data_IF_020258599564
#
_entry.id   IF_020258599564
#
_cell.length_a   1.000
_cell.length_b   1.000
_cell.length_c   1.000
_cell.angle_alpha   90.00
_cell.angle_beta   90.00
_cell.angle_gamma   90.00
#
_symmetry.space_group_name_H-M   'P 1'
#
loop_
_entity.id
_entity.type
_entity.pdbx_description
1 polymer ?
#
# COMPACT_ATOMS: atom_id res chain seq x y z
N UNK A 1 17.48 0.63 16.67
CA UNK A 1 16.46 1.03 16.34
C UNK A 1 17.48 2.83 16.11
N UNK A 2 17.59 2.99 14.62
CA UNK A 2 17.93 4.36 14.37
C UNK A 2 16.85 5.46 14.28
N UNK A 3 16.80 6.39 15.53
CA UNK A 3 15.71 7.45 15.95
C UNK A 3 14.93 7.65 14.65
N UNK A 4 13.57 7.36 14.98
CA UNK A 4 12.63 7.88 13.96
C UNK A 4 12.46 9.35 14.09
N UNK A 5 12.90 10.15 13.39
CA UNK A 5 13.21 11.62 13.95
C UNK A 5 11.13 11.98 14.44
N UNK A 6 11.55 12.64 15.62
CA UNK A 6 9.71 12.89 16.52
C UNK A 6 9.25 13.92 15.50
N UNK A 7 8.78 13.08 14.34
CA UNK A 7 8.21 14.28 13.30
C UNK A 7 6.56 14.61 13.60
N UNK A 8 6.07 15.33 14.39
CA UNK A 8 4.61 16.07 14.83
C UNK A 8 4.35 16.96 14.23
N UNK A 9 2.80 17.23 13.85
CA UNK A 9 2.68 17.84 12.80
C UNK A 9 2.55 19.60 13.54
N UNK A 10 2.38 20.56 12.69
CA UNK A 10 3.07 21.99 12.58
C UNK A 10 1.86 22.66 11.90
N UNK A 11 1.46 23.59 12.34
CA UNK A 11 0.47 24.61 12.10
C UNK A 11 0.78 25.08 10.67
N UNK A 12 2.07 25.49 10.51
CA UNK A 12 2.83 26.02 9.23
C UNK A 12 2.81 25.19 8.13
N UNK A 13 2.45 24.08 8.23
CA UNK A 13 3.41 23.04 7.43
C UNK A 13 2.29 22.70 5.91
N UNK A 14 2.83 23.09 4.96
CA UNK A 14 1.75 22.40 3.65
C UNK A 14 2.78 21.25 3.44
N UNK A 15 1.70 20.52 2.41
CA UNK A 15 2.39 19.70 1.69
C UNK A 15 2.99 20.67 0.55
N UNK A 16 2.40 21.29 -0.15
CA UNK A 16 3.02 21.99 -1.16
C UNK A 16 4.38 22.96 -0.97
N UNK A 17 4.55 23.03 0.28
CA UNK A 17 5.47 23.86 0.66
C UNK A 17 6.96 23.18 0.28
N UNK A 18 8.06 23.66 -0.40
CA UNK A 18 9.39 23.90 -0.72
C UNK A 18 10.36 24.00 -0.21
N UNK A 19 10.51 23.24 1.14
CA UNK A 19 11.53 23.89 2.12
C UNK A 19 12.92 23.11 2.20
N UNK A 20 12.94 21.99 0.94
CA UNK A 20 14.21 21.17 0.64
C UNK A 20 14.34 21.46 -0.72
N UNK A 21 14.99 22.19 -1.60
CA UNK A 21 15.23 22.37 -3.07
C UNK A 21 16.41 21.34 -3.92
N UNK A 22 17.24 20.70 -2.86
CA UNK A 22 17.57 19.52 -3.01
C UNK A 22 16.62 18.18 -3.52
N UNK A 23 15.49 18.18 -2.90
CA UNK A 23 14.65 17.26 -3.15
C UNK A 23 13.37 17.78 -3.94
N UNK A 24 13.92 18.55 -4.98
CA UNK A 24 12.50 18.75 -6.01
C UNK A 24 12.41 17.78 -6.92
N UNK A 25 11.11 17.24 -7.33
CA UNK A 25 10.95 16.72 -8.10
C UNK A 25 9.95 17.55 -8.79
N UNK A 26 10.03 17.78 -10.57
CA UNK A 26 9.11 18.16 -10.99
C UNK A 26 8.24 16.39 -12.31
N UNK A 27 7.11 16.20 -11.71
CA UNK A 27 6.19 15.70 -12.55
C UNK A 27 5.60 16.32 -13.56
N UNK A 28 6.44 15.76 -14.59
CA UNK A 28 5.87 15.86 -15.85
C UNK A 28 5.37 14.58 -16.88
N UNK A 29 4.45 14.16 -17.24
CA UNK A 29 4.31 13.21 -17.97
C UNK A 29 4.79 13.37 -19.91
N UNK A 30 5.21 12.92 -20.00
CA UNK A 30 5.35 13.12 -21.87
C UNK A 30 3.57 12.76 -22.42
N UNK A 31 2.50 12.65 -22.14
CA UNK A 31 1.58 12.92 -22.83
C UNK A 31 1.56 11.23 -24.00
N UNK A 32 2.49 10.62 -24.03
CA UNK A 32 2.03 9.23 -24.41
C UNK A 32 2.03 8.09 -23.11
N UNK A 33 0.78 7.15 -23.26
CA UNK A 33 0.26 6.95 -22.70
C UNK A 33 1.47 5.77 -22.38
N UNK A 34 1.69 4.98 -23.11
CA UNK A 34 2.51 3.90 -23.30
C UNK A 34 4.06 3.77 -22.46
N UNK A 35 4.55 5.71 -22.96
CA UNK A 35 5.50 5.86 -21.86
C UNK A 35 5.57 5.95 -20.79
N UNK A 36 4.44 6.61 -20.32
CA UNK A 36 4.09 7.07 -18.97
C UNK A 36 3.67 5.75 -18.29
N UNK A 37 3.17 4.46 -18.62
CA UNK A 37 2.69 3.69 -17.98
C UNK A 37 4.22 2.85 -17.78
N UNK A 38 4.54 2.49 -18.88
CA UNK A 38 5.94 2.05 -18.17
C UNK A 38 6.63 2.60 -17.79
N UNK A 39 7.04 3.87 -17.73
CA UNK A 39 7.80 4.44 -16.69
C UNK A 39 7.56 4.76 -15.52
N UNK A 40 6.38 4.28 -15.15
CA UNK A 40 5.79 4.45 -13.80
C UNK A 40 5.91 2.51 -13.55
N UNK A 41 5.87 1.96 -14.40
CA UNK A 41 6.08 0.45 -14.33
C UNK A 41 7.49 -0.13 -13.43
N UNK A 42 8.34 0.82 -13.83
CA UNK A 42 9.74 0.38 -13.71
C UNK A 42 10.19 1.21 -12.29
N UNK A 43 9.34 2.59 -11.90
CA UNK A 43 9.44 3.12 -10.53
C UNK A 43 8.94 2.12 -9.87
N UNK A 44 8.01 1.53 -9.55
CA UNK A 44 7.18 0.16 -8.71
C UNK A 44 8.22 -0.69 -8.73
N UNK A 45 8.21 -1.21 -9.98
CA UNK A 45 8.91 -2.62 -10.03
C UNK A 45 10.67 -2.68 -8.92
N UNK A 46 11.34 -1.47 -9.45
CA UNK A 46 12.86 -1.01 -8.50
C UNK A 46 12.55 -0.55 -7.05
N UNK A 47 10.98 -0.14 -6.72
CA UNK A 47 10.90 -0.05 -5.06
C UNK A 47 10.62 -1.49 -4.70
N UNK A 48 9.98 -2.31 -5.42
CA UNK A 48 9.70 -3.60 -5.47
C UNK A 48 10.60 -4.72 -5.04
N UNK A 49 11.60 -4.27 -5.52
CA UNK A 49 12.62 -5.25 -5.38
C UNK A 49 14.24 -4.55 -4.59
N UNK A 50 13.67 -3.72 -4.20
CA UNK A 50 14.40 -2.84 -2.87
C UNK A 50 13.89 -3.55 -1.56
N UNK A 51 13.00 -3.79 -1.69
CA UNK A 51 12.28 -4.19 -0.55
C UNK A 51 12.48 -5.68 -0.54
N UNK A 52 12.12 -6.34 -1.15
CA UNK A 52 12.47 -7.81 -1.40
C UNK A 52 14.03 -8.35 -1.20
N UNK A 53 14.81 -7.42 -2.12
CA UNK A 53 16.24 -7.69 -1.67
C UNK A 53 16.38 -7.12 -0.08
N UNK A 54 16.11 -6.61 0.38
CA UNK A 54 16.36 -5.82 2.13
C UNK A 54 15.63 -7.17 2.85
N UNK A 55 14.49 -7.25 2.65
CA UNK A 55 13.91 -8.39 3.31
C UNK A 55 14.92 -10.12 3.31
N UNK A 56 15.04 -10.47 2.31
CA UNK A 56 15.45 -12.01 2.30
C UNK A 56 17.13 -11.30 2.63
N UNK A 57 17.97 -10.46 2.47
CA UNK A 57 19.04 -10.01 2.98
C UNK A 57 19.24 -10.04 4.31
N UNK A 58 18.13 -9.83 5.30
CA UNK A 58 18.21 -9.42 6.51
C UNK A 58 18.24 -10.77 7.07
N UNK A 59 17.36 -11.77 6.51
CA UNK A 59 17.64 -13.68 7.23
C UNK A 59 16.57 -13.53 8.21
N UNK A 60 16.92 -13.47 9.62
CA UNK A 60 16.16 -13.56 10.30
C UNK A 60 15.40 -12.10 11.14
N UNK A 61 14.96 -11.16 10.28
CA UNK A 61 13.86 -10.63 10.41
C UNK A 61 12.44 -10.50 10.49
N UNK A 62 11.74 -11.04 11.41
CA UNK A 62 10.15 -11.07 11.41
C UNK A 62 9.82 -9.70 11.11
N UNK A 63 10.05 -8.57 11.25
CA UNK A 63 8.97 -7.48 11.21
C UNK A 63 9.34 -7.36 9.43
N UNK A 64 10.67 -7.27 8.74
CA UNK A 64 10.90 -7.38 7.43
C UNK A 64 10.02 -8.58 6.94
N UNK A 65 10.36 -9.56 7.06
CA UNK A 65 9.47 -10.93 6.51
C UNK A 65 8.06 -10.70 6.60
N UNK A 66 7.49 -10.90 7.74
CA UNK A 66 5.97 -11.10 8.18
C UNK A 66 5.07 -9.69 7.86
N UNK A 67 5.56 -8.31 7.64
CA UNK A 67 5.15 -7.08 7.70
C UNK A 67 5.64 -6.35 6.05
N UNK A 68 7.11 -6.11 6.17
CA UNK A 68 7.46 -5.54 4.76
C UNK A 68 7.30 -5.76 3.53
N UNK A 69 7.43 -7.83 3.67
CA UNK A 69 7.60 -8.25 2.58
C UNK A 69 6.08 -8.31 1.81
N UNK A 70 4.82 -7.96 2.36
CA UNK A 70 3.36 -7.41 1.84
C UNK A 70 3.57 -6.36 0.78
N UNK A 71 4.61 -5.05 1.01
CA UNK A 71 4.96 -4.07 0.63
C UNK A 71 5.42 -4.12 -0.51
N UNK A 72 6.61 -5.34 -0.08
CA UNK A 72 6.58 -5.46 -1.71
C UNK A 72 6.05 -6.62 -3.14
N UNK A 73 5.53 -7.07 -2.18
CA UNK A 73 4.11 -7.65 -2.77
C UNK A 73 3.65 -7.02 -3.49
N UNK A 74 3.01 -5.61 -2.83
CA UNK A 74 1.35 -5.01 -3.66
C UNK A 74 2.74 -4.21 -4.69
N UNK A 75 3.65 -3.86 -4.58
CA UNK A 75 5.07 -2.99 -5.32
C UNK A 75 4.84 -3.62 -6.78
N UNK A 76 5.18 -5.18 -6.26
CA UNK A 76 5.64 -5.81 -8.07
C UNK A 76 4.21 -5.83 -8.47
N UNK A 77 3.23 -6.23 -7.68
CA UNK A 77 1.95 -6.48 -8.28
C UNK A 77 1.58 -5.51 -9.17
N UNK A 78 1.21 -4.31 -8.10
CA UNK A 78 1.31 -2.94 -9.16
C UNK A 78 2.15 -2.57 -10.72
N UNK A 79 3.34 -3.26 -11.14
CA UNK A 79 4.50 -2.50 -11.65
C UNK A 79 4.13 -3.66 -13.00
N UNK A 80 3.46 -4.72 -12.60
CA UNK A 80 3.15 -5.76 -13.01
C UNK A 80 1.62 -4.74 -14.35
N UNK A 81 0.80 -4.55 -13.64
CA UNK A 81 -0.34 -4.06 -13.62
C UNK A 81 -0.01 -2.81 -14.73
N UNK A 82 0.59 -2.25 -14.02
CA UNK A 82 1.33 -0.93 -15.19
C UNK A 82 1.88 -1.06 -16.66
N UNK A 83 2.71 -2.39 -16.09
CA UNK A 83 3.05 -2.87 -17.57
C UNK A 83 2.18 -3.26 -18.75
N UNK A 84 1.10 -4.34 -18.20
CA UNK A 84 0.49 -4.56 -18.76
C UNK A 84 -0.34 -3.89 -19.30
N UNK A 85 -0.66 -2.21 -18.72
CA UNK A 85 -1.27 -1.48 -19.05
C UNK A 85 -1.23 -0.82 -20.06
N UNK A 86 0.78 -0.44 -19.68
CA UNK A 86 1.48 -0.21 -21.04
C UNK A 86 1.27 -0.56 -22.55
N UNK A 87 1.45 -1.84 -22.56
CA UNK A 87 1.41 -2.84 -23.58
C UNK A 87 0.14 -2.58 -24.55
N UNK A 88 -0.93 -2.89 -23.32
CA UNK A 88 -2.44 -1.85 -24.03
C UNK A 88 -2.38 -0.82 -24.72
N UNK A 89 -1.89 0.24 -24.06
CA UNK A 89 -1.80 1.36 -24.53
C UNK A 89 -1.03 1.68 -26.24
N UNK A 90 0.18 0.48 -26.27
CA UNK A 90 1.00 0.53 -27.12
C UNK A 90 -0.01 -0.29 -28.38
N UNK A 91 -0.99 -1.38 -28.36
CA UNK A 91 -1.21 -2.23 -29.38
C UNK A 91 -2.73 -1.45 -29.57
N UNK A 92 -3.19 -0.53 -28.77
CA UNK A 92 -4.75 0.04 -28.95
C UNK A 92 -4.43 1.24 -29.35
N UNK A 93 -4.72 1.78 -30.83
CA UNK A 93 -4.42 2.83 -31.19
C UNK A 93 -5.51 4.24 -31.44
N UNK A 94 -6.71 3.94 -30.57
CA UNK A 94 -7.78 4.76 -30.34
C UNK A 94 -8.21 4.55 -28.62
N UNK A 95 -7.97 6.07 -28.30
CA UNK A 95 -8.36 6.99 -26.78
C UNK A 95 -9.77 5.19 -26.51
N UNK A 96 -10.77 5.07 -27.14
CA UNK A 96 -12.20 4.62 -26.36
C UNK A 96 -11.60 3.38 -26.41
N UNK A 97 -10.82 2.94 -27.00
CA UNK A 97 -10.07 1.24 -27.03
C UNK A 97 -9.71 1.02 -25.69
N UNK A 98 -8.49 1.78 -25.57
CA UNK A 98 -7.53 2.11 -24.57
C UNK A 98 -8.66 2.16 -22.80
N UNK A 99 -9.32 3.05 -22.99
CA UNK A 99 -10.56 3.13 -22.24
C UNK A 99 -11.41 2.15 -21.52
N UNK A 100 -11.90 1.46 -22.43
CA UNK A 100 -12.94 0.17 -22.63
C UNK A 100 -11.67 -1.04 -22.21
N UNK A 101 -10.61 -1.29 -22.84
CA UNK A 101 -9.93 -2.60 -22.11
C UNK A 101 -9.33 -1.87 -20.36
N UNK A 102 -9.30 -1.26 -19.93
CA UNK A 102 -9.14 -0.43 -18.66
C UNK A 102 -10.05 -0.56 -17.59
N UNK A 103 -11.57 -0.73 -18.16
CA UNK A 103 -12.51 -0.42 -17.33
C UNK A 103 -12.94 -2.05 -17.46
N UNK A 104 -12.94 -2.87 -18.47
CA UNK A 104 -13.15 -4.43 -18.21
C UNK A 104 -12.17 -4.80 -17.99
N UNK A 105 -11.32 -4.69 -17.94
CA UNK A 105 -10.27 -5.75 -16.73
C UNK A 105 -9.68 -5.14 -15.41
N UNK A 106 -9.83 -3.85 -15.46
CA UNK A 106 -9.61 -3.63 -13.95
C UNK A 106 -8.55 -3.23 -13.45
N UNK A 107 -8.22 -4.09 -12.72
CA UNK A 107 -6.62 -4.51 -12.37
C UNK A 107 -6.03 -6.11 -12.29
N UNK A 108 -7.49 -6.71 -13.07
CA UNK A 108 -7.28 -8.59 -13.54
C UNK A 108 -5.90 -8.44 -14.45
N UNK A 109 -4.49 -9.16 -13.84
CA UNK A 109 -3.24 -9.43 -14.92
C UNK A 109 -3.75 -10.13 -15.64
N UNK A 110 -4.30 -11.29 -15.18
CA UNK A 110 -4.56 -12.33 -16.22
C UNK A 110 -5.24 -11.81 -17.75
N UNK A 111 -6.54 -11.36 -17.44
CA UNK A 111 -7.09 -10.33 -18.51
C UNK A 111 -6.00 -9.47 -19.50
N UNK A 112 -5.46 -8.59 -18.59
CA UNK A 112 -5.16 -7.53 -19.35
C UNK A 112 -3.56 -8.51 -20.46
N UNK A 113 -3.27 -9.22 -19.98
CA UNK A 113 -2.15 -10.10 -20.51
C UNK A 113 -2.71 -10.82 -21.93
N UNK A 114 -3.94 -11.80 -21.94
CA UNK A 114 -4.63 -12.01 -22.77
C UNK A 114 -4.70 -10.87 -23.75
N UNK A 115 -5.76 -9.74 -23.77
CA UNK A 115 -6.00 -8.58 -24.08
C UNK A 115 -5.07 -8.39 -25.59
N UNK A 116 -3.69 -8.12 -24.69
CA UNK A 116 -2.76 -7.60 -25.17
C UNK A 116 -1.72 -8.91 -26.40
N UNK A 117 -2.55 -10.03 -25.58
CA UNK A 117 -1.89 -11.35 -26.55
C UNK A 117 -2.64 -11.48 -27.85
N UNK A 118 -4.02 -10.98 -27.48
CA UNK A 118 -5.02 -11.32 -28.55
C UNK A 118 -4.86 -10.36 -30.30
N UNK A 119 -3.69 -9.18 -29.86
CA UNK A 119 -3.43 -8.40 -30.65
C UNK A 119 -2.51 -8.67 -31.53
N UNK A 120 -1.99 -9.66 -31.49
CA UNK A 120 -0.64 -10.11 -31.87
C UNK A 120 0.78 -10.13 -31.52
N UNK A 121 1.15 -9.48 -31.03
CA UNK A 121 2.08 -8.46 -30.89
C UNK A 121 2.74 -10.36 -29.11
N UNK A 122 4.07 -10.55 -30.30
CA UNK A 122 4.35 -11.97 -29.37
C UNK A 122 6.05 -11.54 -28.92
N UNK A 123 6.80 -11.34 -27.90
CA UNK A 123 7.80 -11.13 -27.64
C UNK A 123 9.30 -11.87 -26.68
N UNK A 124 8.11 -12.84 -26.08
CA UNK A 124 8.30 -13.71 -25.42
C UNK A 124 8.07 -15.47 -25.89
N UNK A 125 9.24 -16.57 -25.77
CA UNK A 125 9.08 -18.01 -25.97
C UNK A 125 7.34 -18.65 -25.51
N UNK A 126 6.92 -19.38 -26.20
CA UNK A 126 5.44 -20.23 -26.16
C UNK A 126 5.55 -20.84 -24.52
N UNK A 127 6.89 -21.21 -24.06
CA UNK A 127 7.25 -22.09 -22.47
C UNK A 127 7.33 -20.32 -21.39
N UNK A 128 7.51 -19.28 -21.71
CA UNK A 128 7.75 -18.28 -20.98
C UNK A 128 6.33 -17.52 -20.74
N UNK A 129 5.78 -17.61 -22.05
CA UNK A 129 4.01 -16.99 -22.32
C UNK A 129 3.09 -17.77 -21.32
N UNK A 130 3.28 -19.38 -21.56
CA UNK A 130 2.46 -20.21 -20.79
C UNK A 130 2.71 -20.28 -19.33
N UNK A 131 3.89 -20.50 -18.95
CA UNK A 131 4.37 -19.55 -17.54
C UNK A 131 4.01 -18.77 -17.14
N UNK A 132 4.04 -17.59 -17.56
CA UNK A 132 3.54 -15.85 -17.68
C UNK A 132 1.64 -16.09 -17.46
N UNK A 133 1.08 -17.58 -18.32
CA UNK A 133 -0.13 -17.23 -18.37
C UNK A 133 -0.52 -17.62 -16.75
N UNK A 134 -0.35 -18.44 -16.39
CA UNK A 134 -0.63 -19.60 -15.19
C UNK A 134 -0.69 -18.71 -14.14
N UNK A 135 0.94 -18.37 -14.11
CA UNK A 135 1.14 -17.34 -13.12
C UNK A 135 0.46 -16.21 -12.97
N UNK A 136 -0.20 -15.12 -13.60
CA UNK A 136 -0.89 -14.31 -13.77
C UNK A 136 -2.15 -14.75 -12.85
N UNK A 137 -2.91 -15.86 -13.71
CA UNK A 137 -3.75 -16.55 -13.46
C UNK A 137 -4.12 -16.86 -11.90
N UNK A 138 -3.05 -17.47 -11.42
CA UNK A 138 -3.11 -17.61 -9.57
C UNK A 138 -2.77 -16.22 -8.83
N UNK A 139 -1.95 -15.24 -9.30
CA UNK A 139 -2.46 -14.61 -8.63
C UNK A 139 -3.82 -13.94 -8.53
N UNK A 140 -4.54 -13.91 -9.57
CA UNK A 140 -6.21 -13.47 -9.71
C UNK A 140 -7.35 -14.30 -9.01
N UNK A 141 -6.25 -15.49 -8.52
CA UNK A 141 -6.87 -16.55 -7.44
C UNK A 141 -7.42 -16.19 -6.50
N UNK A 142 -6.18 -14.92 -6.02
CA UNK A 142 -5.70 -14.58 -4.58
C UNK A 142 -5.94 -12.99 -4.19
N UNK A 143 -5.34 -12.18 -5.29
CA UNK A 143 -5.56 -10.85 -5.19
C UNK A 143 -6.29 -10.13 -6.62
N UNK A 144 -7.40 -10.54 -7.06
CA UNK A 144 -8.17 -10.12 -7.90
C UNK A 144 -8.13 -8.71 -7.88
N UNK A 145 -8.67 -8.08 -6.41
CA UNK A 145 -8.91 -6.42 -6.23
C UNK A 145 -7.73 -5.67 -6.40
N UNK A 146 -6.48 -6.33 -6.11
CA UNK A 146 -5.25 -5.54 -5.78
C UNK A 146 -5.22 -5.04 -4.56
N UNK A 147 -5.99 -5.76 -3.00
CA UNK A 147 -6.48 -4.95 -2.08
C UNK A 147 -5.66 -6.17 -1.06
N UNK A 148 -5.28 -7.41 -1.40
CA UNK A 148 -5.48 -8.32 -0.33
C UNK A 148 -3.88 -8.17 0.42
N UNK A 149 -2.61 -7.19 0.01
CA UNK A 149 -1.80 -6.81 1.01
C UNK A 149 -1.80 -5.73 1.01
N UNK A 150 -2.65 -4.85 0.47
CA UNK A 150 -3.02 -3.66 0.94
C UNK A 150 -3.88 -3.52 2.35
N UNK A 151 -4.81 -4.23 2.84
CA UNK A 151 -5.74 -4.16 4.18
C UNK A 151 -5.08 -5.44 5.15
N UNK A 152 -5.58 -5.28 6.13
CA UNK A 152 -5.61 -6.76 7.01
C UNK A 152 -6.48 -7.91 5.81
N UNK A 153 -6.23 -9.25 6.19
CA UNK A 153 -6.57 -10.50 5.90
C UNK A 153 -8.13 -10.39 6.19
N UNK A 154 -8.81 -10.86 5.12
CA UNK A 154 -10.70 -10.86 5.37
C UNK A 154 -10.32 -12.60 5.73
N UNK A 155 -11.38 -12.70 6.60
CA UNK A 155 -11.42 -14.52 7.32
C UNK A 155 -11.33 -15.55 5.94
N UNK A 156 -11.67 -15.19 4.77
CA UNK A 156 -11.72 -16.30 3.53
C UNK A 156 -10.40 -16.79 3.41
N UNK A 157 -9.31 -15.45 3.50
CA UNK A 157 -7.36 -16.13 2.96
C UNK A 157 -7.33 -16.39 4.93
N UNK A 158 -7.67 -15.75 5.35
CA UNK A 158 -7.16 -16.70 6.73
C UNK A 158 -7.66 -17.82 6.95
N UNK A 159 -8.66 -18.05 6.90
CA UNK A 159 -9.29 -19.33 6.74
C UNK A 159 -8.42 -20.97 6.11
N UNK A 160 -8.09 -20.16 4.69
CA UNK A 160 -7.23 -21.17 3.89
C UNK A 160 -5.82 -21.64 3.99
N UNK A 161 -5.08 -20.00 4.86
CA UNK A 161 -3.35 -19.41 5.06
C UNK A 161 -2.97 -19.53 6.57
N UNK A 162 -3.81 -19.12 7.38
CA UNK A 162 -3.67 -18.66 8.74
C UNK A 162 -2.52 -19.99 8.89
N UNK A 163 -1.47 -19.25 9.94
CA UNK A 163 -0.33 -20.29 10.53
C UNK A 163 0.58 -20.65 9.66
N UNK A 164 0.64 -20.63 8.15
CA UNK A 164 1.26 -20.96 6.99
C UNK A 164 2.69 -20.13 7.21
N UNK A 165 3.86 -20.38 6.39
CA UNK A 165 4.32 -19.38 6.19
C UNK A 165 4.71 -20.20 4.46
N UNK A 166 4.98 -18.49 4.22
CA UNK A 166 4.88 -17.89 2.79
C UNK A 166 6.80 -17.93 2.85
N UNK A 167 7.35 -18.72 1.30
CA UNK A 167 8.69 -18.69 0.45
C UNK A 167 8.82 -17.25 0.30
N UNK A 168 9.56 -16.47 0.79
CA UNK A 168 9.83 -15.37 0.80
C UNK A 168 10.64 -15.54 -1.22
N UNK A 169 11.56 -15.87 -0.80
CA UNK A 169 12.41 -16.09 -1.20
C UNK A 169 11.89 -16.56 -3.08
N UNK A 170 11.08 -17.52 -2.91
CA UNK A 170 10.41 -18.12 -4.38
C UNK A 170 9.14 -17.00 -4.53
N UNK A 171 8.55 -16.76 -3.93
CA UNK A 171 7.16 -15.59 -4.15
C UNK A 171 7.84 -14.70 -4.69
N UNK A 172 9.35 -14.03 -4.10
CA UNK A 172 9.83 -12.91 -4.68
C UNK A 172 10.63 -13.03 -5.90
N UNK A 173 11.26 -14.28 -6.44
CA UNK A 173 11.45 -14.65 -7.64
C UNK A 173 10.82 -14.51 -8.95
N UNK A 174 9.37 -15.75 -8.10
CA UNK A 174 8.34 -15.41 -9.32
C UNK A 174 7.89 -14.01 -9.64
N UNK A 175 7.53 -13.21 -8.66
CA UNK A 175 7.21 -11.81 -9.03
C UNK A 175 8.03 -10.97 -9.80
N UNK A 176 9.54 -11.60 -9.65
CA UNK A 176 10.45 -10.62 -10.48
C UNK A 176 10.53 -10.97 -11.82
N UNK A 177 10.50 -12.74 -12.14
CA UNK A 177 10.21 -13.07 -13.21
C UNK A 177 9.50 -12.76 -14.23
N UNK A 178 8.07 -12.76 -13.46
CA UNK A 178 6.52 -12.57 -14.13
C UNK A 178 6.80 -10.97 -14.44
N UNK A 179 7.67 -9.69 -13.74
CA UNK A 179 8.09 -8.55 -14.14
C UNK A 179 8.61 -8.28 -15.41
N UNK A 180 9.50 -9.08 -15.50
CA UNK A 180 11.03 -9.10 -16.40
C UNK A 180 10.67 -9.85 -17.83
N UNK A 181 9.67 -10.65 -17.70
CA UNK A 181 9.03 -11.05 -18.76
C UNK A 181 7.84 -9.76 -19.56
N UNK A 182 7.01 -9.47 -18.75
CA UNK A 182 6.61 -8.27 -19.08
C UNK A 182 7.69 -6.98 -19.40
N UNK A 183 8.19 -6.62 -19.37
CA UNK A 183 9.33 -5.58 -19.54
C UNK A 183 10.33 -6.21 -20.80
N UNK A 184 10.59 -7.51 -20.92
CA UNK A 184 10.65 -8.33 -22.46
C UNK A 184 9.78 -7.98 -23.28
N UNK A 185 8.70 -8.03 -23.07
CA UNK A 185 7.26 -7.64 -23.72
C UNK A 185 7.39 -6.38 -24.34
N UNK A 186 7.40 -5.21 -23.20
CA UNK A 186 7.35 -3.50 -23.25
C UNK A 186 8.94 -3.18 -24.48
N UNK A 187 9.65 -3.52 -24.41
CA UNK A 187 11.37 -3.78 -25.14
C UNK A 187 10.96 -4.52 -26.03
N UNK A 188 10.00 -4.87 -26.46
CA UNK A 188 9.94 -5.85 -27.95
C UNK A 188 11.10 -7.02 -28.04
N UNK A 189 11.25 -7.84 -27.48
CA UNK A 189 12.06 -8.99 -26.94
C UNK A 189 13.67 -8.60 -26.44
N UNK A 190 13.66 -7.08 -26.64
CA UNK A 190 15.55 -7.13 -25.86
C UNK A 190 15.45 -6.84 -24.47
N UNK A 191 15.93 -7.70 -24.24
CA UNK A 191 16.37 -8.53 -22.58
C UNK A 191 17.39 -7.86 -22.06
N UNK A 192 17.17 -7.82 -20.55
CA UNK A 192 18.55 -7.88 -20.09
C UNK A 192 19.23 -8.94 -19.69
N UNK A 193 20.58 -8.53 -20.05
CA UNK A 193 21.64 -9.58 -19.82
C UNK A 193 21.75 -10.46 -18.41
N UNK A 194 21.56 -9.82 -17.27
CA UNK A 194 21.30 -10.76 -16.23
C UNK A 194 19.96 -11.15 -16.13
N UNK A 195 19.12 -11.14 -16.17
CA UNK A 195 18.20 -11.99 -16.36
C UNK A 195 18.23 -13.13 -17.06
N UNK A 196 17.96 -14.31 -16.39
CA UNK A 196 17.62 -16.07 -16.68
C UNK A 196 16.46 -16.16 -16.31
N UNK A 197 15.49 -16.75 -17.43
CA UNK A 197 13.84 -17.46 -17.17
C UNK A 197 14.53 -18.57 -16.59
N UNK A 198 13.86 -18.91 -15.29
CA UNK A 198 13.67 -20.41 -15.05
C UNK A 198 12.11 -20.99 -15.27
N UNK A 199 12.54 -21.76 -16.26
CA UNK A 199 11.22 -22.52 -16.82
C UNK A 199 10.80 -23.81 -15.74
N UNK A 200 11.48 -24.18 -14.43
CA UNK A 200 11.13 -25.00 -14.10
C UNK A 200 10.27 -24.57 -12.39
N UNK A 201 10.44 -23.56 -12.22
CA UNK A 201 9.74 -22.74 -10.89
C UNK A 201 8.32 -22.99 -11.34
N UNK A 202 8.05 -23.10 -10.24
CA UNK A 202 5.86 -23.34 -10.15
C UNK A 202 5.37 -22.04 -10.49
N UNK A 203 4.70 -21.84 -11.53
CA UNK A 203 3.89 -20.68 -11.32
C UNK A 203 2.66 -20.35 -10.42
N UNK A 204 3.18 -20.59 -9.66
CA UNK A 204 1.97 -20.48 -8.05
C UNK A 204 2.50 -19.10 -7.35
N UNK A 205 1.65 -18.29 -7.50
CA UNK A 205 1.90 -16.80 -6.62
C UNK A 205 2.62 -17.14 -5.45
N UNK A 206 1.76 -17.74 -4.53
CA UNK A 206 1.83 -18.16 -3.09
C UNK A 206 2.33 -19.46 -3.19
N UNK A 207 3.79 -19.63 -2.82
CA UNK A 207 4.59 -20.57 -2.46
C UNK A 207 4.68 -20.79 -1.53
N UNK A 208 4.23 -21.87 -0.25
CA UNK A 208 4.48 -22.49 0.81
C UNK A 208 6.15 -22.85 1.49
N UNK A 209 6.41 -22.54 2.16
CA UNK A 209 7.37 -23.10 3.11
C UNK A 209 7.19 -23.93 4.56
N UNK A 210 8.43 -24.95 4.79
CA UNK A 210 8.14 -25.82 5.77
C UNK A 210 8.56 -25.03 7.42
N UNK A 211 9.12 -23.90 7.16
CA UNK A 211 9.30 -23.63 8.03
C UNK A 211 9.21 -22.27 8.00
N UNK A 212 9.22 -21.20 9.54
CA UNK A 212 9.41 -19.58 9.69
C UNK A 212 10.67 -19.07 9.24
N UNK A 213 12.07 -19.85 9.15
CA UNK A 213 13.20 -19.18 9.57
C UNK A 213 13.65 -18.65 8.06
N UNK A 214 13.37 -17.29 8.11
CA UNK A 214 13.52 -16.69 6.66
C UNK A 214 12.55 -16.09 5.60
N UNK A 215 11.48 -17.40 6.23
CA UNK A 215 10.24 -16.86 5.44
C UNK A 215 9.14 -16.20 6.05
N UNK A 216 7.41 -15.41 5.81
CA UNK A 216 6.90 -14.96 5.88
C UNK A 216 5.31 -15.17 7.07
N UNK A 217 5.40 -15.19 8.17
CA UNK A 217 4.56 -16.04 8.69
C UNK A 217 3.16 -15.14 8.40
N UNK A 218 2.29 -16.26 7.83
CA UNK A 218 0.87 -15.47 7.72
C UNK A 218 0.02 -15.18 8.86
N UNK A 219 0.74 -14.88 10.09
CA UNK A 219 -0.57 -14.48 11.57
C UNK A 219 -0.68 -13.15 11.38
N UNK A 220 -2.53 -13.00 11.49
CA UNK A 220 -2.29 -11.54 12.29
C UNK A 220 -2.88 -11.74 13.19
N UNK A 221 -2.17 -11.01 14.33
CA UNK A 221 -3.48 -11.08 15.86
C UNK A 221 -4.37 -10.80 15.81
N UNK A 222 -5.64 -11.34 16.83
CA UNK A 222 -7.04 -10.88 16.80
C UNK A 222 -6.90 -10.12 17.30
N UNK A 223 -6.42 -9.55 18.37
CA UNK A 223 -6.40 -8.46 19.18
C UNK A 223 -6.07 -6.84 18.68
N UNK A 224 -5.54 -6.73 17.26
CA UNK A 224 -5.47 -5.80 16.43
C UNK A 224 -6.08 -6.06 15.48
N UNK A 225 -7.13 -6.63 14.57
CA UNK A 225 -7.40 -7.24 13.38
C UNK A 225 -6.39 -7.04 12.45
N UNK A 226 -5.27 -7.18 12.49
CA UNK A 226 -4.24 -7.30 11.59
C UNK A 226 -3.41 -5.82 11.11
N UNK A 227 -3.80 -4.69 11.96
CA UNK A 227 -3.67 -3.33 11.14
C UNK A 227 -2.19 -3.47 11.50
N UNK A 228 -2.00 -3.57 12.78
CA UNK A 228 -0.11 -3.46 13.21
C UNK A 228 0.98 -4.11 12.15
N UNK A 229 0.06 -5.76 11.32
CA UNK A 229 1.16 -5.83 10.51
C UNK A 229 1.56 -5.16 9.38
N UNK A 230 -0.01 -4.54 8.72
CA UNK A 230 0.16 -3.46 7.67
C UNK A 230 0.52 -2.40 8.00
N UNK A 231 0.15 -1.32 9.09
CA UNK A 231 0.97 -0.64 9.08
C UNK A 231 2.45 0.06 9.42
N UNK A 232 2.85 -0.88 10.30
CA UNK A 232 4.35 -1.48 10.25
C UNK A 232 5.11 -1.56 9.23
N UNK A 233 4.79 -2.58 8.35
CA UNK A 233 5.01 -2.86 6.93
C UNK A 233 5.12 -1.68 5.63
N UNK A 234 4.21 -0.76 5.69
CA UNK A 234 4.06 0.31 5.04
C UNK A 234 4.94 1.59 5.36
N UNK A 235 4.67 1.86 6.65
CA UNK A 235 5.74 2.62 7.49
C UNK A 235 7.10 2.72 7.07
N UNK A 236 7.80 0.97 7.66
CA UNK A 236 8.94 1.22 7.19
C UNK A 236 9.38 1.11 5.86
N UNK A 237 8.56 0.49 4.87
CA UNK A 237 9.03 0.44 4.19
C UNK A 237 9.47 1.80 3.26
N UNK A 238 8.46 2.38 3.61
CA UNK A 238 8.55 4.17 2.91
C UNK A 238 9.73 4.61 3.82
N UNK A 239 10.13 4.01 4.88
CA UNK A 239 11.49 5.13 5.33
C UNK A 239 12.68 4.71 4.83
N UNK A 240 12.27 3.46 4.52
CA UNK A 240 13.31 2.19 4.06
C UNK A 240 13.72 3.01 2.29
N UNK A 241 12.65 2.84 1.81
CA UNK A 241 12.44 3.79 0.43
C UNK A 241 12.90 5.51 0.80
N UNK A 242 12.36 6.00 1.07
CA UNK A 242 13.04 7.74 0.82
C UNK A 242 14.84 7.84 1.95
N UNK A 243 15.12 6.75 2.78
CA UNK A 243 16.34 6.98 2.87
C UNK A 243 17.58 6.29 3.00
N UNK A 244 17.19 4.76 1.53
CA UNK A 244 18.19 4.58 0.68
C UNK A 244 18.05 5.16 -0.71
N UNK A 245 17.73 5.96 -0.71
CA UNK A 245 17.46 7.21 -2.18
C UNK A 245 18.58 7.52 -2.10
N UNK A 246 19.33 7.61 -2.82
CA UNK A 246 20.67 8.59 -3.64
C UNK A 246 19.51 9.64 -4.13
N UNK A 247 19.92 11.26 -3.40
CA UNK A 247 19.14 12.52 -4.07
C UNK A 247 18.79 12.23 -5.80
N UNK A 248 19.88 11.56 -6.53
CA UNK A 248 19.47 11.74 -8.03
C UNK A 248 18.54 10.82 -8.89
N UNK A 249 17.89 9.53 -7.65
CA UNK A 249 17.01 8.36 -8.11
C UNK A 249 15.58 8.97 -7.43
N UNK A 250 15.26 9.99 -6.52
CA UNK A 250 14.30 10.51 -5.99
C UNK A 250 13.26 10.87 -7.02
N UNK A 251 13.51 10.86 -7.47
CA UNK A 251 12.28 11.08 -8.88
C UNK A 251 11.70 9.69 -9.20
N UNK A 252 12.50 8.49 -9.62
CA UNK A 252 11.98 7.19 -9.95
C UNK A 252 11.66 6.54 -8.51
N UNK A 253 11.42 7.06 -7.20
CA UNK A 253 10.78 6.62 -6.11
C UNK A 253 9.23 7.92 -5.40
N UNK A 254 8.84 8.68 -6.54
CA UNK A 254 7.80 9.47 -5.62
C UNK A 254 6.80 8.80 -5.60
N UNK A 255 6.42 8.16 -7.02
CA UNK A 255 5.06 7.72 -6.40
C UNK A 255 4.79 6.35 -5.71
N UNK A 256 6.05 5.13 -5.61
CA UNK A 256 5.85 4.31 -4.54
C UNK A 256 6.00 5.13 -3.56
N UNK A 257 6.56 5.83 -2.87
CA UNK A 257 6.58 6.45 -1.70
C UNK A 257 5.45 7.19 -1.09
N UNK A 258 5.15 8.06 -2.03
CA UNK A 258 3.98 8.69 -1.50
C UNK A 258 2.22 7.33 -1.44
N UNK A 259 2.41 6.95 -2.47
CA UNK A 259 1.77 5.83 -2.55
C UNK A 259 1.38 5.06 -0.49
N UNK A 260 2.66 4.40 -0.57
CA UNK A 260 2.78 3.73 0.15
C UNK A 260 2.33 4.82 1.82
N UNK A 261 2.69 5.81 2.57
CA UNK A 261 2.09 6.80 3.45
C UNK A 261 1.02 6.62 3.04
N UNK A 262 0.20 7.20 2.10
CA UNK A 262 -1.12 7.38 1.86
C UNK A 262 -1.88 6.41 2.19
N UNK A 263 -1.16 5.36 1.80
CA UNK A 263 -1.99 3.74 2.28
C UNK A 263 -1.64 3.70 3.84
N UNK A 264 -0.60 4.00 4.67
CA UNK A 264 -0.58 3.89 5.82
C UNK A 264 -1.27 5.00 6.99
N UNK A 265 -1.41 6.20 5.85
CA UNK A 265 -2.26 6.72 6.68
C UNK A 265 -4.05 6.38 6.77
N UNK A 266 -4.45 5.87 5.77
CA UNK A 266 -6.01 5.35 5.12
C UNK A 266 -5.88 4.18 6.67
N UNK A 267 -4.63 3.34 5.99
CA UNK A 267 -4.68 1.96 7.31
C UNK A 267 -5.11 2.57 8.86
N UNK A 268 -4.24 3.40 9.62
CA UNK A 268 -4.17 4.31 10.90
C UNK A 268 -5.51 4.74 10.93
N UNK A 269 -6.14 5.60 9.91
CA UNK A 269 -7.62 6.16 10.09
C UNK A 269 -8.49 4.83 10.33
N UNK A 270 -8.73 3.54 9.43
CA UNK A 270 -9.40 2.58 9.42
C UNK A 270 -9.20 1.85 10.63
N UNK A 271 -7.77 1.84 11.53
CA UNK A 271 -7.43 1.38 12.97
C UNK A 271 -8.28 1.89 13.66
N UNK A 272 -8.33 2.65 13.88
CA UNK A 272 -9.18 4.07 15.04
C UNK A 272 -10.81 3.56 14.87
N UNK A 273 -11.53 2.87 14.24
CA UNK A 273 -12.49 2.64 13.63
C UNK A 273 -13.15 1.32 15.22
N UNK A 274 -11.91 0.29 15.12
CA UNK A 274 -12.18 -0.43 16.17
C UNK A 274 -11.47 -0.15 17.28
N UNK A 275 -11.53 0.69 18.01
CA UNK A 275 -10.84 1.25 19.29
C UNK A 275 -12.23 0.76 19.99
N UNK A 276 -12.20 -0.11 21.08
CA UNK A 276 -13.09 -0.60 22.24
C UNK A 276 -13.38 0.43 23.19
N UNK A 277 -13.66 1.67 22.98
CA UNK A 277 -14.25 2.88 24.18
C UNK A 277 -15.39 3.21 23.76
N UNK A 278 -15.87 3.49 25.32
CA UNK A 278 -17.14 3.82 25.40
C UNK A 278 -18.15 5.06 24.61
N UNK A 279 -17.34 5.62 24.29
CA UNK A 279 -17.54 7.21 23.42
C UNK A 279 -16.98 6.56 21.97
N UNK A 280 -16.73 5.88 21.62
CA UNK A 280 -16.16 5.10 20.51
C UNK A 280 -17.25 4.98 18.88
N UNK A 281 -16.61 4.97 17.75
CA UNK A 281 -17.46 5.52 16.69
C UNK A 281 -18.87 4.02 16.58
N UNK A 282 -19.69 4.68 16.36
CA UNK A 282 -21.19 3.91 16.44
C UNK A 282 -21.42 2.93 15.69
N UNK A 283 -21.56 1.84 16.08
CA UNK A 283 -21.92 0.60 15.37
C UNK A 283 -22.53 0.64 13.66
N UNK A 284 -23.41 1.55 13.36
CA UNK A 284 -23.96 1.98 12.42
C UNK A 284 -22.69 2.23 11.33
N UNK A 285 -22.08 3.46 11.89
CA UNK A 285 -21.25 3.88 11.16
C UNK A 285 -19.97 3.09 10.60
N UNK A 286 -19.70 2.50 11.81
CA UNK A 286 -19.09 1.29 11.84
C UNK A 286 -18.65 0.30 10.20
N UNK A 287 -20.05 -0.45 10.30
CA UNK A 287 -21.03 -1.24 9.46
C UNK A 287 -20.86 -0.56 8.17
N UNK A 288 -20.82 0.68 8.17
CA UNK A 288 -21.28 1.69 6.78
C UNK A 288 -19.71 1.90 6.53
N UNK A 289 -19.01 2.57 7.02
CA UNK A 289 -17.79 3.01 6.41
C UNK A 289 -16.30 2.30 6.42
N UNK A 290 -16.23 1.72 7.79
CA UNK A 290 -15.25 1.17 8.00
C UNK A 290 -14.22 0.23 6.58
N UNK A 291 -14.59 0.14 5.32
CA UNK A 291 -14.08 -0.31 4.23
C UNK A 291 -14.25 1.26 2.94
N UNK A 292 -14.45 1.99 4.00
CA UNK A 292 -14.09 3.06 2.86
C UNK A 292 -12.72 3.54 2.55
N UNK A 293 -12.35 4.27 1.12
CA UNK A 293 -11.27 5.19 1.13
C UNK A 293 -10.82 6.36 1.30
N UNK A 294 -11.85 6.68 1.36
CA UNK A 294 -12.26 8.52 1.49
C UNK A 294 -11.80 8.85 2.94
N UNK A 295 -11.21 9.37 2.87
CA UNK A 295 -9.61 9.84 4.11
C UNK A 295 -10.97 10.66 4.80
N UNK A 296 -11.07 12.35 4.21
CA UNK A 296 -12.11 12.61 4.79
C UNK A 296 -13.69 12.31 5.21
N UNK A 297 -14.13 12.25 3.86
CA UNK A 297 -15.69 12.39 4.10
C UNK A 297 -16.37 11.05 5.20
N UNK A 298 -15.52 10.07 4.84
CA UNK A 298 -16.51 8.67 5.89
C UNK A 298 -15.07 8.66 6.54
N UNK A 299 -14.02 8.66 6.68
CA UNK A 299 -12.56 8.24 7.72
C UNK A 299 -12.66 9.05 8.89
N UNK A 300 -11.97 9.71 8.75
CA UNK A 300 -11.80 11.41 9.68
C UNK A 300 -12.89 11.64 10.11
N UNK A 301 -14.13 12.20 9.34
CA UNK A 301 -15.01 12.92 9.94
C UNK A 301 -16.46 11.87 10.77
N UNK A 302 -15.56 10.48 10.91
CA UNK A 302 -16.13 9.47 11.85
C UNK A 302 -15.52 8.97 13.27
N UNK A 303 -14.30 9.14 13.16
CA UNK A 303 -13.12 9.38 13.74
C UNK A 303 -12.53 10.25 14.79
N UNK A 304 -12.35 11.31 14.43
CA UNK A 304 -12.49 12.88 14.96
C UNK A 304 -13.06 13.15 16.17
N UNK A 305 -14.29 12.99 16.12
CA UNK A 305 -15.42 13.22 17.15
C UNK A 305 -15.11 12.74 18.70
N UNK A 306 -14.81 10.86 18.15
CA UNK A 306 -14.13 10.50 19.46
C UNK A 306 -12.91 10.36 20.02
N UNK A 307 -11.83 11.04 18.98
CA UNK A 307 -10.53 11.82 19.24
C UNK A 307 -10.11 13.13 20.17
N UNK A 308 -11.72 14.21 19.79
CA UNK A 308 -11.80 15.44 20.38
C UNK A 308 -12.56 15.02 21.88
N UNK A 309 -13.19 14.03 21.78
CA UNK A 309 -14.00 13.59 23.07
C UNK A 309 -12.77 13.21 24.44
N UNK A 310 -11.88 12.45 24.27
CA UNK A 310 -10.97 11.76 25.00
C UNK A 310 -9.56 12.22 25.26
N UNK A 311 -9.44 13.53 24.21
CA UNK A 311 -8.52 14.50 24.30
C UNK A 311 -8.65 15.54 25.42
N UNK A 312 -10.17 15.60 24.99
CA UNK A 312 -10.72 17.02 26.00
C UNK A 312 -11.03 16.47 27.60
N UNK A 313 -11.10 14.87 27.31
CA UNK A 313 -11.20 14.58 29.09
C UNK A 313 -9.66 14.41 29.94
N UNK A 314 -8.71 14.42 28.88
CA UNK A 314 -7.31 14.10 29.29
C UNK A 314 -7.05 15.90 29.19
N UNK A 315 -7.17 16.98 29.27
CA UNK A 315 -6.92 18.59 28.97
C UNK A 315 -6.02 18.34 28.26
N UNK A 316 -5.68 17.77 26.98
CA UNK A 316 -4.42 17.76 25.90
C UNK A 316 -5.11 18.74 24.90
N UNK A 317 -3.93 19.55 24.31
CA UNK A 317 -4.10 20.93 23.69
C UNK A 317 -4.87 20.34 22.12
N UNK A 318 -6.26 21.17 21.74
CA UNK A 318 -7.52 20.27 20.73
C UNK A 318 -6.58 20.66 19.41
N UNK A 319 -6.02 21.95 19.56
CA UNK A 319 -5.42 22.51 18.14
C UNK A 319 -4.53 21.45 17.45
N UNK A 320 -3.80 20.63 18.05
CA UNK A 320 -3.05 19.49 17.00
C UNK A 320 -4.14 18.78 16.22
N UNK A 321 -6.16 18.44 16.61
CA UNK A 321 -6.80 18.16 15.97
C UNK A 321 -6.89 18.67 14.54
N UNK A 322 -7.27 19.91 14.62
CA UNK A 322 -7.74 21.01 13.84
C UNK A 322 -6.61 21.18 12.69
N UNK A 323 -5.17 20.74 13.20
CA UNK A 323 -3.95 20.83 12.40
C UNK A 323 -4.23 19.65 11.36
N UNK A 324 -3.87 18.42 12.08
CA UNK A 324 -4.21 17.37 11.40
C UNK A 324 -5.36 17.06 10.68
N UNK A 325 -6.81 17.69 11.02
CA UNK A 325 -7.85 17.99 10.16
C UNK A 325 -7.24 18.58 8.64
N UNK A 326 -6.74 20.02 9.03
CA UNK A 326 -6.17 20.57 7.51
C UNK A 326 -5.73 19.70 6.40
N UNK A 327 -4.52 18.71 7.22
CA UNK A 327 -3.40 18.39 6.53
C UNK A 327 -4.00 17.09 6.11
N UNK A 328 -5.20 16.48 6.46
CA UNK A 328 -5.95 15.06 5.70
C UNK A 328 -6.61 16.11 4.73
N UNK A 329 -7.07 17.35 4.90
CA UNK A 329 -8.31 17.74 4.31
C UNK A 329 -7.53 18.05 2.65
N UNK A 330 -6.25 18.80 2.73
CA UNK A 330 -4.58 18.83 1.58
C UNK A 330 -4.30 17.53 0.52
N UNK A 331 -4.56 16.47 1.68
CA UNK A 331 -4.20 14.96 1.05
C UNK A 331 -5.70 14.43 0.90
N UNK A 332 -7.14 14.83 1.09
CA UNK A 332 -7.94 14.26 0.36
C UNK A 332 -8.30 14.98 -0.98
N UNK A 333 -7.42 16.23 -1.05
CA UNK A 333 -7.92 17.21 -2.44
C UNK A 333 -6.60 16.54 -3.19
N UNK A 334 -5.71 16.39 -3.00
CA UNK A 334 -4.65 15.03 -3.80
C UNK A 334 -5.08 14.06 -3.95
N UNK A 335 -5.75 13.49 -3.08
CA UNK A 335 -5.84 11.57 -3.62
C UNK A 335 -6.82 11.24 -2.80
N UNK A 336 -8.23 11.95 -3.57
CA UNK A 336 -9.41 11.86 -2.70
C UNK A 336 -9.65 9.87 -2.70
N UNK A 337 -9.55 9.36 -3.99
CA UNK A 337 -9.62 7.82 -4.24
C UNK A 337 -8.45 6.87 -3.62
N UNK A 338 -7.31 7.43 -3.36
CA UNK A 338 -6.31 6.65 -3.57
C UNK A 338 -5.45 6.37 -4.08
N UNK A 339 -5.43 6.76 -5.60
CA UNK A 339 -5.31 6.28 -6.96
C UNK A 339 -4.71 7.31 -7.55
N UNK A 340 -4.52 8.66 -7.05
CA UNK A 340 -3.46 9.66 -8.11
C UNK A 340 -2.17 9.11 -8.20
N UNK A 341 -1.11 8.77 -6.68
CA UNK A 341 0.15 7.63 -6.63
C UNK A 341 0.08 6.74 -7.71
N UNK A 342 -1.01 5.97 -7.96
CA UNK A 342 -0.82 4.75 -8.79
C UNK A 342 -1.08 4.48 -10.06
N UNK A 343 -1.46 5.53 -10.50
CA UNK A 343 -1.63 5.75 -12.02
C UNK A 343 -1.46 7.22 -12.66
N UNK A 344 -0.52 6.86 -13.57
CA UNK A 344 -0.46 8.41 -14.24
C UNK A 344 -1.80 9.07 -14.49
N UNK A 345 -2.52 8.73 -15.09
CA UNK A 345 -3.97 8.77 -15.74
C UNK A 345 -5.17 8.54 -14.85
N UNK A 346 -6.11 9.29 -15.27
CA UNK A 346 -7.90 8.71 -14.68
C UNK A 346 -8.32 7.40 -16.01
N UNK A 347 -9.43 6.77 -15.79
CA UNK A 347 -9.81 5.88 -16.65
C UNK A 347 -10.24 6.75 -18.34
N UNK A 348 -10.26 8.07 -18.05
CA UNK A 348 -10.61 8.83 -19.54
C UNK A 348 -9.31 9.16 -19.59
N UNK A 349 -8.17 8.84 -19.20
CA UNK A 349 -6.91 9.18 -20.07
C UNK A 349 -6.66 10.71 -19.84
N UNK A 350 -6.72 11.28 -18.40
CA UNK A 350 -6.70 12.60 -17.95
C UNK A 350 -5.43 12.12 -16.97
N UNK A 351 -4.55 12.81 -17.68
CA UNK A 351 -3.34 13.52 -16.70
C UNK A 351 -3.31 13.66 -15.12
N UNK A 352 -3.10 12.70 -13.92
CA UNK A 352 -2.99 13.34 -13.01
C UNK A 352 -1.61 13.85 -12.18
N UNK A 353 -1.79 14.42 -11.34
CA UNK A 353 -0.75 15.27 -10.66
C UNK A 353 0.00 16.06 -11.72
N UNK A 354 0.39 16.19 -12.72
CA UNK A 354 1.03 16.73 -13.92
C UNK A 354 1.14 18.76 -13.57
N UNK A 355 2.68 18.72 -14.54
CA UNK A 355 3.56 19.72 -14.05
C UNK A 355 3.15 20.54 -12.92
N UNK A 356 3.77 19.89 -12.04
CA UNK A 356 3.56 20.09 -10.12
C UNK A 356 4.88 19.83 -9.80
N UNK A 357 5.34 20.53 -8.72
CA UNK A 357 6.54 20.49 -7.92
C UNK A 357 6.24 19.56 -6.79
N UNK A 358 7.14 18.84 -6.28
CA UNK A 358 7.20 18.12 -5.03
C UNK A 358 8.93 18.43 -4.50
N UNK A 359 8.68 19.07 -3.16
CA UNK A 359 9.80 18.58 -2.29
C UNK A 359 9.30 17.12 -1.79
N UNK A 360 10.42 16.12 -2.26
CA UNK A 360 9.72 14.78 -1.84
C UNK A 360 10.19 14.92 -0.29
N UNK A 361 10.83 15.43 0.72
CA UNK A 361 11.43 15.45 1.66
C UNK A 361 10.09 16.14 2.82
N UNK A 362 9.85 16.98 2.27
CA UNK A 362 8.75 17.74 2.86
C UNK A 362 7.55 16.72 3.02
N UNK A 363 6.94 16.22 1.76
CA UNK A 363 6.12 15.69 1.77
C UNK A 363 6.37 14.04 2.64
N UNK A 364 7.31 13.59 2.78
CA UNK A 364 7.44 12.13 3.33
C UNK A 364 7.30 13.21 4.91
N UNK A 365 8.03 14.21 5.70
CA UNK A 365 7.94 14.72 6.86
C UNK A 365 6.31 15.21 7.00
N UNK A 366 5.82 15.73 6.22
CA UNK A 366 4.24 16.03 6.30
C UNK A 366 3.37 14.54 6.35
N UNK A 367 3.89 13.75 5.77
CA UNK A 367 2.92 12.48 6.14
C UNK A 367 3.12 11.82 6.77
N UNK A 368 4.36 11.93 7.73
CA UNK A 368 4.74 10.98 8.46
C UNK A 368 4.36 11.32 9.93
N UNK A 369 4.07 12.87 9.52
CA UNK A 369 3.54 13.68 11.12
C UNK A 369 2.42 13.08 11.71
N UNK A 370 1.30 13.34 9.99
CA UNK A 370 0.07 12.48 10.17
C UNK A 370 -0.14 11.33 10.80
N UNK A 371 0.92 10.34 10.51
CA UNK A 371 1.05 8.89 10.93
C UNK A 371 0.96 9.10 12.13
N UNK A 372 2.30 9.63 12.18
CA UNK A 372 2.73 9.46 13.87
C UNK A 372 1.49 10.10 14.74
N UNK A 373 0.73 11.53 14.38
CA UNK A 373 -0.81 11.83 15.29
C UNK A 373 -1.41 10.26 15.43
N UNK A 374 -2.14 9.48 14.22
CA UNK A 374 -2.87 8.57 14.24
C UNK A 374 -2.33 7.53 15.00
N UNK A 375 -1.02 6.85 15.06
CA UNK A 375 -0.91 5.95 16.17
C UNK A 375 -0.60 6.36 16.92
N UNK A 376 -0.38 7.58 17.70
CA UNK A 376 -0.62 8.24 19.22
C UNK A 376 -1.90 8.18 19.55
N UNK A 377 -2.83 8.62 19.08
CA UNK A 377 -4.49 8.22 19.07
C UNK A 377 -4.30 6.65 18.98
N UNK A 378 -4.61 5.71 18.09
CA UNK A 378 -4.31 4.69 18.75
C UNK A 378 -3.99 4.36 20.00
N UNK A 379 -2.75 4.30 20.35
CA UNK A 379 -2.25 4.30 22.19
C UNK A 379 -2.94 4.72 22.78
N UNK A 380 -3.56 5.92 22.83
CA UNK A 380 -4.21 6.42 24.08
C UNK A 380 -5.51 6.14 24.05
N UNK A 381 -6.20 5.77 23.04
CA UNK A 381 -7.58 5.06 23.23
C UNK A 381 -7.61 3.44 23.78
N UNK A 382 -6.41 2.80 23.46
CA UNK A 382 -6.04 1.57 24.21
C UNK A 382 -6.17 1.47 25.01
N UNK A 383 -5.45 2.37 25.80
CA UNK A 383 -5.06 2.54 27.52
C UNK A 383 -6.44 3.22 27.94
N UNK A 384 -7.23 3.78 27.50
CA UNK A 384 -8.65 3.91 27.96
C UNK A 384 -9.31 3.02 27.73
N UNK A 385 -9.45 2.20 26.49
CA UNK A 385 -10.40 0.71 26.73
C UNK A 385 -9.52 0.02 27.47
N UNK A 386 -8.82 -0.47 28.34
CA UNK A 386 -8.61 -1.41 29.45
C UNK A 386 -8.81 -0.33 30.50
N UNK A 387 -8.81 0.55 30.84
CA UNK A 387 -8.82 1.23 31.89
C UNK A 387 -10.75 1.46 32.04
N UNK A 388 -11.39 1.60 31.09
CA UNK A 388 -12.97 1.40 31.07
C UNK A 388 -13.52 -0.12 31.13
N UNK A 389 -12.52 -0.81 30.53
CA UNK A 389 -12.59 -2.51 30.75
C UNK A 389 -12.86 -3.04 32.55
N UNK A 390 -11.66 -2.73 32.89
CA UNK A 390 -11.54 -2.80 34.47
C UNK A 390 -12.46 -2.04 35.40
N UNK A 391 -12.70 -1.01 35.06
CA UNK A 391 -14.15 -0.60 35.59
C UNK A 391 -15.72 -1.00 35.42
N UNK A 392 -15.33 -1.36 34.18
CA UNK A 392 -16.83 -2.21 34.29
C UNK A 392 -16.85 -3.76 34.82
N UNK A 393 -15.70 -4.51 34.79
CA UNK A 393 -15.59 -5.25 35.46
C UNK A 393 -15.80 -5.18 36.73
N UNK A 394 -15.31 -4.30 38.06
CA UNK A 394 -15.24 -3.95 38.99
C UNK A 394 -16.88 -3.73 39.16
N UNK A 395 -17.89 -2.25 38.82
CA UNK A 395 -19.09 -2.22 38.27
C UNK A 395 -19.56 -4.19 38.67
N UNK A 396 -19.65 -4.54 37.73
CA UNK A 396 -19.94 -5.68 37.55
C UNK A 396 -19.86 -6.81 38.65
N UNK A 397 -19.08 -7.24 39.32
CA UNK A 397 -18.41 -7.86 40.57
C UNK A 397 -19.15 -7.16 41.78
N UNK A 398 -19.31 -5.89 41.94
CA UNK A 398 -20.05 -5.48 42.96
C UNK A 398 -21.10 -5.22 42.99
N UNK A 399 -22.00 -5.52 42.08
CA UNK A 399 -23.50 -5.40 41.70
C UNK A 399 -23.72 -6.74 42.16
N UNK A 400 -23.29 -7.87 41.47
CA UNK A 400 -23.33 -9.27 42.01
C UNK A 400 -23.08 -9.56 43.15
N UNK A 401 -22.36 -8.83 44.12
CA UNK A 401 -22.16 -8.98 45.42
C UNK A 401 -23.48 -8.43 46.22
N UNK A 402 -24.17 -7.51 45.74
CA UNK A 402 -25.01 -6.87 46.49
C UNK A 402 -26.71 -7.93 46.29
N UNK A 403 -26.73 -8.65 45.18
CA UNK A 403 -27.76 -9.56 44.95
C UNK A 403 -27.34 -10.77 45.33
N UNK A 404 -27.36 -11.36 46.44
CA UNK A 404 -26.82 -12.09 46.95
C UNK A 404 -27.38 -12.56 48.76
#
# INVERSE_FOLDING_TARGET
>A
MASVMQIWPDDYQSLWDIKYHDYVIEVKWSKIPFEDYKRLAQEYAQCGHLIFENVIESGHNNVKSDMWFFCGIFLLRQSMELGLKALICRVCNRKNEIQKNFKDCCHDLWKLFLRYSEKGENYISSDEKQWLIHYLASIEEVDEKSDMFRFPFEDAFLAQYRDKFLNNISVANNMEQAYHLIKKCINCGTYDHDFQFEAEWSPEFLILASHGIGNCYLCEPVSDHGFHTKITGYIQAADFIFSNCEKNHLGERLYPLIFLLRNAIELCLKRLFYASVDNGVTRHVFLSKRRSHLLKKDLWKNVRPMIQHYASESDADLKIIDIVEDQILELDALDKNGDCFRYPTTYSLEYRCNDREFDVKNVYEYMSAVINFLEGCDSMLDVISDFESEMRSYYSDCYDYYDY
#
